data_IF_215235813979
#
_entry.id   IF_215235813979
#
_cell.length_a   1.000
_cell.length_b   1.000
_cell.length_c   1.000
_cell.angle_alpha   90.00
_cell.angle_beta   90.00
_cell.angle_gamma   90.00
#
_symmetry.space_group_name_H-M   'P 1'
#
loop_
_entity.id
_entity.type
_entity.pdbx_description
1 polymer ?
#
# COMPACT_ATOMS: atom_id res chain seq x y z
N UNK A 1 -41.62 -70.04 -32.54
CA UNK A 1 -41.92 -69.08 -33.62
C UNK A 1 -42.23 -68.00 -33.55
N UNK A 2 -41.46 -66.95 -34.32
CA UNK A 2 -41.59 -65.76 -34.09
C UNK A 2 -40.49 -64.75 -32.94
N UNK A 3 -39.56 -64.30 -33.42
CA UNK A 3 -38.31 -62.99 -33.17
C UNK A 3 -39.63 -61.87 -33.16
N UNK A 4 -39.29 -60.21 -32.77
CA UNK A 4 -39.06 -59.51 -31.23
C UNK A 4 -39.75 -58.09 -32.06
N UNK A 5 -39.56 -56.90 -31.32
CA UNK A 5 -38.63 -55.77 -31.42
C UNK A 5 -38.03 -55.43 -30.30
N UNK A 6 -36.74 -54.79 -30.51
CA UNK A 6 -36.16 -53.67 -29.85
C UNK A 6 -36.71 -52.18 -29.29
N UNK A 7 -36.46 -51.68 -28.61
CA UNK A 7 -36.04 -50.17 -28.96
C UNK A 7 -35.86 -49.34 -27.60
N UNK A 8 -34.57 -48.89 -28.05
CA UNK A 8 -34.41 -47.32 -27.48
C UNK A 8 -33.89 -47.40 -26.06
N UNK A 9 -32.39 -47.24 -25.93
CA UNK A 9 -31.73 -46.88 -24.90
C UNK A 9 -31.87 -45.27 -24.69
N UNK A 10 -31.85 -44.58 -23.68
CA UNK A 10 -31.57 -43.49 -23.65
C UNK A 10 -30.80 -42.87 -22.21
N UNK A 11 -29.79 -42.19 -22.62
CA UNK A 11 -29.03 -42.42 -22.09
C UNK A 11 -28.63 -40.92 -21.26
N UNK A 12 -29.25 -40.87 -19.89
CA UNK A 12 -29.18 -39.69 -19.60
C UNK A 12 -28.32 -38.94 -18.92
N UNK A 13 -27.63 -37.98 -20.13
CA UNK A 13 -26.47 -37.49 -19.67
C UNK A 13 -26.62 -35.74 -18.13
N UNK A 14 -26.24 -36.35 -17.04
CA UNK A 14 -26.22 -35.58 -15.69
C UNK A 14 -25.06 -34.46 -15.84
N UNK A 15 -25.65 -33.28 -16.79
CA UNK A 15 -24.44 -32.41 -16.84
C UNK A 15 -24.20 -31.45 -15.43
N UNK A 16 -23.16 -31.72 -15.05
CA UNK A 16 -22.58 -30.75 -13.88
C UNK A 16 -22.22 -29.96 -13.65
N UNK A 17 -22.82 -28.89 -13.45
CA UNK A 17 -22.65 -27.69 -13.44
C UNK A 17 -21.99 -27.30 -12.11
N UNK A 18 -20.55 -27.11 -12.34
CA UNK A 18 -19.50 -26.26 -11.63
C UNK A 18 -19.68 -24.46 -11.57
N UNK A 19 -20.30 -24.39 -10.72
CA UNK A 19 -20.37 -22.87 -10.29
C UNK A 19 -19.63 -22.25 -9.44
N UNK A 20 -18.70 -21.24 -9.35
CA UNK A 20 -17.59 -21.37 -7.96
C UNK A 20 -16.66 -20.47 -8.26
N UNK A 21 -16.07 -19.69 -9.17
CA UNK A 21 -15.30 -18.77 -9.36
C UNK A 21 -15.25 -17.70 -8.27
N UNK A 22 -13.87 -18.38 -7.32
CA UNK A 22 -13.03 -17.21 -6.43
C UNK A 22 -12.29 -15.97 -6.57
N UNK A 23 -12.66 -14.90 -5.68
CA UNK A 23 -11.46 -13.71 -5.85
C UNK A 23 -10.19 -13.79 -5.98
N UNK A 24 -9.90 -14.73 -6.47
CA UNK A 24 -8.37 -14.68 -7.14
C UNK A 24 -7.96 -13.67 -8.06
N UNK A 25 -8.11 -13.34 -8.79
CA UNK A 25 -8.05 -12.44 -9.95
C UNK A 25 -8.12 -10.96 -10.15
N UNK A 26 -8.81 -10.69 -9.21
CA UNK A 26 -8.90 -9.41 -8.71
C UNK A 26 -7.19 -8.74 -8.47
N UNK A 27 -6.58 -9.28 -7.87
CA UNK A 27 -5.29 -8.56 -6.98
C UNK A 27 -4.31 -8.81 -7.85
N UNK A 28 -4.12 -10.01 -8.64
CA UNK A 28 -2.91 -9.74 -9.56
C UNK A 28 -2.72 -9.11 -10.70
N UNK A 29 -3.64 -8.07 -11.11
CA UNK A 29 -3.87 -7.52 -12.10
C UNK A 29 -3.37 -5.83 -12.08
N UNK A 30 -3.28 -5.58 -10.44
CA UNK A 30 -3.04 -4.09 -10.28
C UNK A 30 -1.60 -3.82 -9.19
N UNK A 31 -0.67 -5.33 -9.42
CA UNK A 31 0.70 -5.21 -9.37
C UNK A 31 1.42 -5.09 -10.65
N UNK A 32 0.98 -5.24 -11.59
CA UNK A 32 1.61 -5.44 -13.34
C UNK A 32 1.83 -4.21 -13.62
N UNK A 33 0.57 -3.20 -13.39
CA UNK A 33 -0.17 -1.78 -13.87
C UNK A 33 0.86 -0.54 -13.08
N UNK A 34 1.70 -1.22 -11.66
CA UNK A 34 2.48 -0.02 -11.19
C UNK A 34 4.10 -0.03 -11.48
N UNK A 35 4.29 -1.03 -12.38
CA UNK A 35 5.96 -1.20 -12.77
C UNK A 35 5.79 -0.49 -13.97
N UNK A 36 4.70 -0.38 -14.71
CA UNK A 36 4.69 0.62 -15.88
C UNK A 36 4.93 2.25 -15.89
N UNK A 37 4.44 2.71 -14.72
CA UNK A 37 3.75 4.52 -14.50
C UNK A 37 5.32 4.63 -13.96
N UNK A 38 6.91 4.05 -13.83
CA UNK A 38 7.86 4.58 -13.29
C UNK A 38 8.48 5.26 -14.78
N UNK A 39 8.70 6.42 -15.05
CA UNK A 39 9.54 6.77 -16.57
C UNK A 39 10.53 6.42 -15.83
N UNK A 40 11.11 5.51 -17.14
CA UNK A 40 12.34 4.15 -17.72
C UNK A 40 13.53 5.45 -17.91
N UNK A 41 14.42 5.88 -16.43
CA UNK A 41 15.40 6.46 -16.65
C UNK A 41 16.54 6.19 -17.71
N UNK A 42 16.03 5.23 -18.45
CA UNK A 42 16.93 5.25 -19.56
C UNK A 42 16.89 6.18 -21.00
N UNK A 43 15.25 6.32 -20.64
CA UNK A 43 14.84 6.90 -21.70
C UNK A 43 15.45 8.66 -21.61
N UNK A 44 15.87 8.99 -19.89
CA UNK A 44 16.34 10.18 -19.76
C UNK A 44 17.82 10.65 -20.94
N UNK A 45 18.45 9.38 -20.62
CA UNK A 45 20.07 9.60 -21.39
C UNK A 45 19.82 8.85 -22.33
N UNK A 46 18.97 8.46 -23.12
CA UNK A 46 18.73 8.15 -24.42
C UNK A 46 18.74 9.38 -25.39
N UNK A 47 17.42 10.17 -24.60
CA UNK A 47 17.23 11.98 -25.31
C UNK A 47 18.09 12.83 -25.34
N UNK A 48 18.82 12.73 -24.16
CA UNK A 48 20.29 13.52 -24.14
C UNK A 48 21.08 13.21 -25.24
N UNK A 49 21.68 11.94 -25.40
CA UNK A 49 22.42 11.48 -26.16
C UNK A 49 22.14 12.12 -27.60
N UNK A 50 20.53 11.92 -28.20
CA UNK A 50 20.09 12.39 -29.41
C UNK A 50 20.62 13.90 -29.37
N UNK A 51 19.96 14.50 -28.38
CA UNK A 51 20.73 16.35 -28.21
C UNK A 51 21.69 16.65 -28.67
N UNK A 52 22.52 16.04 -28.10
CA UNK A 52 24.33 16.20 -28.17
C UNK A 52 24.58 15.72 -29.27
N UNK A 53 23.94 14.89 -29.78
CA UNK A 53 24.13 14.81 -31.75
C UNK A 53 23.95 15.76 -32.24
N UNK A 54 22.41 15.69 -31.93
CA UNK A 54 21.84 16.66 -33.24
C UNK A 54 22.28 18.47 -32.72
N UNK A 55 22.87 18.97 -32.01
CA UNK A 55 23.50 20.03 -31.52
C UNK A 55 25.22 19.72 -31.89
N UNK A 56 25.94 19.02 -32.03
CA UNK A 56 27.15 18.38 -32.77
C UNK A 56 27.40 18.74 -33.82
N UNK A 57 25.86 18.01 -34.18
CA UNK A 57 25.99 18.20 -36.00
C UNK A 57 25.56 19.69 -36.46
N UNK A 58 24.88 20.12 -35.51
CA UNK A 58 24.13 21.82 -35.97
C UNK A 58 25.69 22.66 -36.03
N UNK A 59 26.44 22.30 -34.69
CA UNK A 59 27.88 23.28 -34.32
C UNK A 59 28.73 22.64 -35.63
N UNK A 60 28.96 21.64 -36.50
CA UNK A 60 29.63 21.52 -37.69
C UNK A 60 28.93 21.81 -38.57
N UNK A 61 27.99 21.68 -38.77
CA UNK A 61 27.33 22.65 -40.00
C UNK A 61 27.25 24.25 -39.95
N UNK A 62 27.46 24.72 -38.99
CA UNK A 62 27.50 26.33 -38.77
C UNK A 62 28.85 26.35 -38.87
N UNK A 63 30.27 25.28 -38.61
CA UNK A 63 31.54 26.11 -38.94
C UNK A 63 31.83 26.01 -40.73
N UNK A 64 31.11 24.51 -41.06
CA UNK A 64 31.31 24.76 -42.99
C UNK A 64 30.95 25.46 -43.23
N UNK A 65 29.66 26.35 -42.82
CA UNK A 65 29.24 27.69 -43.30
C UNK A 65 30.11 29.18 -43.79
N UNK A 66 30.47 28.99 -41.80
CA UNK A 66 31.72 30.17 -41.59
C UNK A 66 32.37 29.82 -42.28
N UNK A 67 33.09 28.21 -42.85
CA UNK A 67 34.58 29.05 -43.38
C UNK A 67 34.01 28.79 -44.91
N UNK A 68 33.08 28.77 -45.63
CA UNK A 68 33.02 28.76 -46.71
C UNK A 68 31.95 30.05 -47.85
N UNK A 69 32.09 30.93 -46.50
CA UNK A 69 31.60 32.47 -46.58
C UNK A 69 33.06 33.22 -47.44
N UNK A 70 33.97 32.30 -47.67
CA UNK A 70 35.34 32.93 -47.26
C UNK A 70 35.92 32.44 -48.96
N UNK A 71 34.89 31.46 -50.10
CA UNK A 71 35.30 31.20 -50.94
C UNK A 71 33.68 31.59 -51.83
N UNK A 72 34.02 32.41 -52.72
CA UNK A 72 32.70 32.44 -53.33
C UNK A 72 31.65 31.26 -53.89
N UNK A 73 30.72 30.50 -53.49
CA UNK A 73 30.36 29.35 -53.75
C UNK A 73 28.80 29.34 -53.62
N UNK A 74 28.08 28.44 -54.29
CA UNK A 74 26.95 28.68 -54.77
C UNK A 74 25.76 29.00 -53.47
N UNK A 75 24.90 30.08 -53.88
CA UNK A 75 23.63 30.67 -52.64
C UNK A 75 23.13 29.47 -52.33
N UNK A 76 22.78 28.06 -53.12
CA UNK A 76 22.27 27.10 -52.57
C UNK A 76 23.12 25.94 -51.60
N UNK A 77 24.42 26.06 -51.29
CA UNK A 77 24.97 25.45 -50.11
C UNK A 77 24.82 26.16 -48.75
N UNK A 78 24.75 27.34 -48.52
CA UNK A 78 24.22 28.43 -47.17
C UNK A 78 22.83 28.15 -46.97
N UNK A 79 21.88 27.83 -48.18
CA UNK A 79 20.32 27.94 -48.06
C UNK A 79 20.31 26.73 -46.86
N UNK A 80 20.87 25.66 -47.43
CA UNK A 80 20.77 23.99 -47.49
C UNK A 80 21.37 23.82 -45.84
N UNK A 81 22.10 24.40 -45.56
CA UNK A 81 22.65 24.18 -44.37
C UNK A 81 22.33 25.45 -43.67
N UNK A 82 21.35 26.32 -43.47
CA UNK A 82 21.06 27.05 -42.59
C UNK A 82 19.70 26.45 -42.50
N UNK A 83 19.13 25.41 -43.32
CA UNK A 83 18.03 24.48 -43.06
C UNK A 83 17.88 23.59 -41.36
N UNK A 84 19.44 23.00 -42.32
CA UNK A 84 20.41 21.68 -41.17
C UNK A 84 20.34 22.56 -39.53
N UNK A 85 20.74 23.72 -39.44
CA UNK A 85 20.97 24.09 -38.01
C UNK A 85 19.79 24.69 -37.54
N UNK A 86 18.58 25.63 -38.28
CA UNK A 86 17.68 25.55 -37.70
C UNK A 86 16.79 24.30 -36.74
N UNK A 87 16.65 23.24 -37.81
CA UNK A 87 16.04 22.04 -37.72
C UNK A 87 16.79 21.32 -36.29
N UNK A 88 17.95 21.60 -36.13
CA UNK A 88 18.82 21.02 -34.78
C UNK A 88 18.93 21.76 -33.79
N UNK A 89 18.47 23.44 -33.94
CA UNK A 89 18.44 24.04 -32.50
C UNK A 89 17.05 23.84 -32.42
N UNK A 90 15.82 23.82 -32.68
CA UNK A 90 14.38 23.42 -32.65
C UNK A 90 14.79 22.09 -31.72
N UNK A 91 15.14 20.95 -32.46
CA UNK A 91 15.25 19.72 -31.70
C UNK A 91 16.02 19.80 -30.18
N UNK A 92 16.85 20.20 -30.59
CA UNK A 92 17.51 20.84 -28.97
C UNK A 92 17.34 21.93 -27.70
N UNK A 93 15.91 22.96 -28.67
CA UNK A 93 15.09 23.49 -27.76
C UNK A 93 13.82 22.46 -27.58
N UNK A 94 13.19 21.94 -27.97
CA UNK A 94 12.25 20.72 -27.58
C UNK A 94 12.51 20.00 -26.77
N UNK A 95 13.93 19.03 -26.26
CA UNK A 95 14.00 18.31 -25.72
C UNK A 95 14.72 18.86 -24.30
N UNK A 96 15.20 20.51 -24.37
CA UNK A 96 15.66 20.92 -22.90
C UNK A 96 13.91 21.48 -22.61
N UNK A 97 13.35 21.46 -22.81
CA UNK A 97 12.11 21.92 -22.26
C UNK A 97 11.35 20.76 -21.97
N UNK A 98 11.28 20.04 -22.52
CA UNK A 98 11.16 18.37 -22.00
C UNK A 98 11.71 17.78 -20.56
N UNK A 99 13.05 17.94 -20.28
CA UNK A 99 14.04 17.93 -19.81
C UNK A 99 13.42 18.76 -18.12
N UNK A 100 12.91 19.49 -18.62
CA UNK A 100 12.52 21.14 -17.38
C UNK A 100 11.40 20.84 -17.08
N UNK A 101 10.41 20.10 -17.86
CA UNK A 101 9.17 19.88 -17.75
C UNK A 101 9.26 18.74 -16.37
N UNK A 102 10.00 17.83 -16.99
CA UNK A 102 10.43 16.51 -16.46
C UNK A 102 11.26 16.51 -15.08
N UNK A 103 12.12 17.28 -14.97
CA UNK A 103 12.86 18.16 -13.57
C UNK A 103 11.87 18.18 -12.37
N UNK A 104 10.58 19.64 -12.90
CA UNK A 104 9.75 19.63 -12.29
C UNK A 104 9.06 19.21 -11.60
N UNK A 105 8.41 17.54 -12.27
CA UNK A 105 7.40 16.49 -12.26
C UNK A 105 8.29 15.76 -10.99
N UNK A 106 9.03 15.66 -10.59
CA UNK A 106 9.86 15.19 -9.90
C UNK A 106 10.24 15.79 -8.91
N UNK A 107 10.26 16.82 -8.92
CA UNK A 107 10.60 17.76 -7.29
C UNK A 107 9.37 18.38 -6.67
N UNK A 108 8.33 17.95 -7.79
CA UNK A 108 6.62 17.93 -7.03
C UNK A 108 6.69 16.70 -6.22
N UNK A 109 7.07 15.85 -6.58
CA UNK A 109 7.00 13.95 -5.70
C UNK A 109 7.75 14.05 -4.89
N UNK A 110 8.37 14.87 -4.63
CA UNK A 110 9.50 14.07 -3.34
C UNK A 110 9.07 15.25 -2.50
N UNK A 111 8.01 16.57 -2.73
CA UNK A 111 7.83 17.50 -1.50
C UNK A 111 6.59 16.79 -0.51
N UNK A 112 6.10 15.83 -1.69
CA UNK A 112 4.86 15.59 -1.08
C UNK A 112 5.12 14.08 -0.04
N UNK A 113 6.41 13.17 0.03
CA UNK A 113 6.72 12.37 0.82
C UNK A 113 7.64 12.74 1.69
N UNK A 114 8.11 13.78 1.39
CA UNK A 114 8.78 14.17 2.74
C UNK A 114 8.02 15.00 3.71
N UNK A 115 6.69 15.89 3.24
CA UNK A 115 5.91 16.38 4.10
C UNK A 115 4.84 14.72 5.16
N UNK A 116 4.88 14.14 4.15
CA UNK A 116 3.58 13.27 5.05
C UNK A 116 4.91 12.59 5.89
N UNK A 117 6.10 12.38 5.81
CA UNK A 117 6.82 11.93 6.84
C UNK A 117 7.38 12.71 8.04
N UNK A 118 7.45 13.88 7.95
CA UNK A 118 7.42 15.42 9.03
C UNK A 118 6.97 15.09 9.83
N UNK A 119 5.44 15.57 9.43
CA UNK A 119 4.17 14.87 9.76
C UNK A 119 3.94 13.40 10.75
N UNK A 120 4.28 12.56 10.31
CA UNK A 120 4.58 11.54 10.88
C UNK A 120 5.47 11.66 12.12
N UNK A 121 6.38 11.91 11.85
CA UNK A 121 7.68 12.14 12.86
C UNK A 121 7.37 13.29 14.29
N UNK A 122 6.30 14.36 13.50
CA UNK A 122 6.29 15.25 14.66
C UNK A 122 5.08 14.59 15.55
N UNK A 123 4.25 13.43 15.00
CA UNK A 123 2.92 13.17 15.89
C UNK A 123 3.85 11.89 16.38
N UNK A 124 4.84 10.80 15.77
CA UNK A 124 5.34 10.00 16.60
C UNK A 124 6.09 10.64 18.02
N UNK A 125 7.07 11.85 18.07
CA UNK A 125 7.58 12.40 18.96
C UNK A 125 6.62 12.92 20.08
N UNK A 126 5.25 13.90 19.51
CA UNK A 126 4.46 14.25 20.90
C UNK A 126 3.73 13.23 21.38
N UNK A 127 3.37 11.94 20.82
CA UNK A 127 3.17 11.00 21.55
C UNK A 127 3.59 9.76 22.30
N UNK A 128 5.25 9.74 21.97
CA UNK A 128 6.04 8.95 22.34
C UNK A 128 5.58 9.26 24.19
N UNK A 129 5.61 10.43 24.93
CA UNK A 129 5.44 10.45 26.42
C UNK A 129 4.38 10.20 26.51
N UNK A 130 3.10 9.95 25.95
CA UNK A 130 2.00 9.13 26.23
C UNK A 130 2.03 7.69 26.19
N UNK A 131 2.45 7.25 25.06
CA UNK A 131 2.75 5.86 25.23
C UNK A 131 3.62 5.43 25.77
N UNK A 132 5.01 5.80 26.30
CA UNK A 132 5.24 5.47 27.31
C UNK A 132 4.93 5.16 28.81
N UNK A 133 4.05 6.30 29.19
CA UNK A 133 3.30 6.24 30.00
C UNK A 133 2.43 4.74 30.46
N UNK A 134 1.66 4.99 28.79
CA UNK A 134 0.68 3.87 29.28
C UNK A 134 1.53 2.48 29.28
N UNK A 135 2.33 2.28 28.49
CA UNK A 135 3.02 0.70 28.33
C UNK A 135 3.42 0.56 29.75
N UNK A 136 3.86 1.43 30.86
CA UNK A 136 4.06 1.52 32.26
C UNK A 136 3.28 1.20 32.80
N UNK A 137 1.81 1.57 32.78
CA UNK A 137 0.52 1.08 33.85
C UNK A 137 -0.03 -0.05 33.24
N UNK A 138 0.46 -0.56 31.73
CA UNK A 138 0.45 -1.79 31.13
C UNK A 138 1.35 -3.11 31.79
N UNK A 139 2.16 -2.57 31.85
CA UNK A 139 3.32 -4.09 32.66
C UNK A 139 2.80 -3.91 34.08
N UNK A 140 2.43 -2.45 34.74
CA UNK A 140 2.50 -2.56 36.45
C UNK A 140 0.59 -3.62 36.37
N UNK A 141 -0.08 -3.60 35.66
CA UNK A 141 -1.09 -4.61 35.53
C UNK A 141 -1.03 -5.82 35.40
N UNK A 142 0.01 -6.14 34.49
CA UNK A 142 0.64 -7.25 34.02
C UNK A 142 1.36 -7.85 35.37
N UNK A 143 1.90 -7.23 36.21
CA UNK A 143 2.46 -7.75 37.29
C UNK A 143 1.51 -8.02 38.14
N UNK A 144 0.58 -7.44 38.53
CA UNK A 144 -0.19 -7.54 39.45
C UNK A 144 -1.19 -8.45 38.69
N UNK A 145 -1.55 -9.42 37.95
CA UNK A 145 -1.91 -10.42 37.36
C UNK A 145 -0.83 -11.64 37.68
N UNK A 146 0.18 -11.64 38.06
CA UNK A 146 1.49 -12.39 38.21
C UNK A 146 1.83 -13.00 37.30
N UNK A 147 1.81 -12.28 36.37
CA UNK A 147 2.22 -12.90 34.42
C UNK A 147 4.35 -12.81 34.65
N UNK A 148 5.07 -14.09 34.36
CA UNK A 148 5.93 -14.08 34.50
C UNK A 148 6.65 -13.05 33.19
N UNK A 149 7.79 -12.92 33.04
CA UNK A 149 8.53 -11.78 32.11
C UNK A 149 7.79 -12.71 30.63
N UNK A 150 8.49 -13.95 30.51
CA UNK A 150 8.14 -14.82 29.25
C UNK A 150 6.44 -14.24 29.00
N UNK A 151 5.42 -15.00 29.68
CA UNK A 151 3.82 -14.47 29.86
C UNK A 151 3.63 -12.59 29.08
N UNK A 152 4.40 -11.56 30.12
CA UNK A 152 4.50 -10.69 29.71
C UNK A 152 4.39 -9.46 28.15
N UNK A 153 5.47 -10.56 27.43
CA UNK A 153 6.37 -9.78 26.37
C UNK A 153 4.86 -10.67 25.80
N UNK A 154 4.15 -11.84 25.82
CA UNK A 154 3.31 -12.27 24.85
C UNK A 154 1.78 -11.57 24.68
N UNK A 155 1.72 -11.17 26.20
CA UNK A 155 0.72 -10.28 26.21
C UNK A 155 0.47 -8.83 25.38
N UNK A 156 1.54 -8.39 25.49
CA UNK A 156 1.89 -6.86 24.75
C UNK A 156 1.73 -7.55 23.25
N UNK A 157 2.60 -8.94 22.89
CA UNK A 157 2.23 -9.27 21.34
C UNK A 157 0.91 -9.30 21.07
N UNK A 158 -0.35 -9.68 22.07
CA UNK A 158 -1.86 -9.86 22.05
C UNK A 158 -2.54 -8.29 21.85
N UNK A 159 -1.58 -7.61 22.47
CA UNK A 159 -2.10 -5.83 22.46
C UNK A 159 -2.27 -5.66 21.44
N UNK A 160 -0.67 -6.22 20.34
CA UNK A 160 -0.41 -5.35 19.19
C UNK A 160 -0.57 -5.97 18.16
N UNK A 161 -2.20 -6.97 18.47
CA UNK A 161 -2.84 -7.77 18.02
C UNK A 161 -2.70 -8.95 16.72
N UNK A 162 -1.06 -9.20 17.27
CA UNK A 162 -0.85 -10.38 16.60
C UNK A 162 -1.15 -11.61 16.86
N UNK A 163 -0.99 -12.51 15.72
CA UNK A 163 -1.82 -13.83 15.89
C UNK A 163 -1.11 -14.78 16.54
N UNK A 164 -1.35 -15.82 16.95
CA UNK A 164 -0.84 -17.20 17.86
C UNK A 164 0.70 -17.50 16.40
N UNK A 165 0.37 -17.54 15.75
CA UNK A 165 1.38 -17.82 14.36
C UNK A 165 2.83 -16.70 14.35
N UNK A 166 2.33 -15.48 14.28
CA UNK A 166 3.26 -14.48 14.37
C UNK A 166 3.77 -14.29 15.79
N UNK A 167 2.82 -14.67 16.81
CA UNK A 167 3.66 -14.38 18.32
C UNK A 167 4.67 -15.71 18.62
N UNK A 168 4.73 -16.47 17.86
CA UNK A 168 5.57 -17.70 17.24
C UNK A 168 6.50 -17.79 16.88
N UNK A 169 6.42 -16.86 16.00
CA UNK A 169 7.87 -16.20 14.71
C UNK A 169 8.45 -15.16 15.64
N UNK A 170 7.88 -13.87 16.26
CA UNK A 170 8.91 -13.00 16.80
C UNK A 170 9.00 -13.62 17.97
N UNK A 171 8.70 -14.74 19.37
CA UNK A 171 9.54 -15.16 20.01
C UNK A 171 10.27 -16.49 19.72
N UNK A 172 10.18 -16.73 18.68
CA UNK A 172 11.24 -18.27 18.42
C UNK A 172 11.11 -19.09 18.92
N UNK A 173 9.63 -19.36 19.29
CA UNK A 173 9.05 -20.59 20.06
C UNK A 173 7.60 -21.40 19.11
N UNK A 174 7.06 -22.63 19.59
CA UNK A 174 6.12 -22.99 18.90
C UNK A 174 4.86 -22.51 18.53
N UNK A 175 4.12 -22.31 18.07
CA UNK A 175 2.40 -22.19 18.16
C UNK A 175 2.08 -22.77 19.37
N UNK A 176 2.26 -24.07 19.43
CA UNK A 176 1.76 -24.57 20.54
C UNK A 176 2.27 -23.92 22.19
N UNK A 177 2.75 -23.51 22.35
CA UNK A 177 3.72 -22.62 23.25
C UNK A 177 3.56 -21.11 23.23
N UNK A 178 2.77 -20.93 22.21
CA UNK A 178 2.18 -19.38 22.26
C UNK A 178 0.86 -19.47 22.85
N UNK A 179 0.29 -20.57 22.05
CA UNK A 179 -1.49 -20.90 22.56
C UNK A 179 -1.61 -21.23 24.72
N UNK A 180 -0.39 -22.06 24.67
CA UNK A 180 -0.47 -22.49 25.83
C UNK A 180 -0.33 -21.28 26.95
N UNK A 181 0.93 -20.36 26.83
CA UNK A 181 1.02 -18.85 27.27
C UNK A 181 -0.08 -17.72 27.39
N UNK A 182 -0.52 -17.84 26.44
CA UNK A 182 -1.79 -17.02 25.66
C UNK A 182 -3.29 -16.92 26.67
N UNK A 183 -3.62 -18.87 27.54
CA UNK A 183 -4.49 -19.56 27.95
C UNK A 183 -4.09 -19.25 29.40
N UNK A 184 -3.14 -19.07 29.41
CA UNK A 184 -2.45 -19.27 30.79
C UNK A 184 -2.59 -17.62 31.34
N UNK A 185 -2.71 -16.63 30.27
CA UNK A 185 -2.74 -15.16 30.47
C UNK A 185 -4.05 -14.86 30.45
N UNK A 186 -4.77 -15.31 29.75
CA UNK A 186 -6.43 -15.36 30.33
C UNK A 186 -7.01 -15.70 31.33
N UNK A 187 -6.14 -17.13 32.25
CA UNK A 187 -6.66 -17.72 33.47
C UNK A 187 -5.96 -16.59 34.32
N UNK A 188 -5.13 -16.35 34.78
CA UNK A 188 -4.74 -15.36 35.86
C UNK A 188 -4.95 -13.82 35.72
N UNK A 189 -5.34 -13.20 34.31
CA UNK A 189 -6.11 -12.04 34.21
C UNK A 189 -7.96 -12.65 34.65
N UNK A 190 -8.29 -13.17 34.73
CA UNK A 190 -9.57 -13.34 34.54
C UNK A 190 -10.68 -13.53 33.28
N UNK A 191 -9.73 -12.98 32.30
CA UNK A 191 -10.08 -12.39 31.17
C UNK A 191 -10.15 -13.67 30.23
N UNK A 192 -11.43 -13.87 29.65
CA UNK A 192 -12.14 -14.92 28.16
C UNK A 192 -11.25 -14.90 27.05
N UNK A 193 -10.59 -13.56 26.79
CA UNK A 193 -9.59 -14.13 25.35
C UNK A 193 -8.75 -12.53 25.12
N UNK A 194 -8.67 -12.87 23.99
CA UNK A 194 -7.69 -11.63 23.56
C UNK A 194 -8.18 -10.24 23.59
N UNK A 195 -10.14 -10.15 22.88
CA UNK A 195 -10.98 -9.54 22.78
C UNK A 195 -11.04 -8.26 23.64
N UNK A 196 -11.63 -9.53 24.86
CA UNK A 196 -11.66 -8.91 26.46
C UNK A 196 -10.30 -8.50 27.37
N UNK A 197 -9.39 -8.58 26.65
CA UNK A 197 -7.70 -8.22 27.18
C UNK A 197 -7.44 -7.23 26.64
N UNK A 198 -7.69 -6.81 25.23
CA UNK A 198 -7.81 -5.67 24.30
C UNK A 198 -8.72 -4.35 24.59
N UNK A 199 -10.07 -4.72 25.28
CA UNK A 199 -10.79 -4.00 25.74
C UNK A 199 -10.52 -3.52 27.47
N UNK A 200 -10.45 -4.52 28.05
CA UNK A 200 -9.72 -4.23 29.57
C UNK A 200 -8.72 -2.87 29.81
N UNK A 201 -7.80 -2.58 28.87
CA UNK A 201 -6.76 -1.71 28.80
C UNK A 201 -6.95 -0.26 27.57
N UNK A 202 -8.11 -0.52 26.88
CA UNK A 202 -8.78 0.21 25.81
C UNK A 202 -9.88 1.63 26.72
N UNK A 203 -10.25 0.28 27.36
CA UNK A 203 -11.93 1.19 28.10
C UNK A 203 -11.10 2.40 28.92
N UNK A 204 -10.23 2.60 29.63
CA UNK A 204 -9.85 4.17 29.80
C UNK A 204 -8.91 4.75 29.67
N UNK A 205 -8.51 4.44 27.95
CA UNK A 205 -8.06 5.36 27.27
C UNK A 205 -9.65 5.93 26.46
N UNK A 206 -10.30 5.80 26.02
CA UNK A 206 -11.50 6.40 25.85
C UNK A 206 -12.06 7.16 26.49
N UNK A 207 -12.73 8.38 26.30
CA UNK A 207 -13.20 9.21 27.19
C UNK A 207 -14.71 8.35 27.19
N UNK A 208 -15.12 8.29 28.67
CA UNK A 208 -16.46 7.38 28.85
C UNK A 208 -17.56 8.32 27.88
N UNK A 209 -17.91 7.35 26.83
CA UNK A 209 -18.96 7.63 26.09
C UNK A 209 -19.87 7.92 26.37
N UNK A 210 -20.94 8.87 26.22
CA UNK A 210 -22.22 9.67 26.74
C UNK A 210 -23.36 8.38 26.74
N UNK A 211 -23.26 7.61 26.86
CA UNK A 211 -23.90 6.36 27.11
C UNK A 211 -25.03 6.49 28.13
N UNK A 212 -26.28 7.73 27.73
CA UNK A 212 -26.84 8.11 28.69
C UNK A 212 -27.90 6.84 28.62
N UNK A 213 -28.05 6.86 29.98
CA UNK A 213 -29.08 5.18 30.60
C UNK A 213 -30.58 5.33 29.50
N UNK A 214 -30.90 5.24 28.57
CA UNK A 214 -31.97 5.39 28.04
C UNK A 214 -32.97 4.50 29.04
N UNK A 215 -34.00 5.27 29.87
CA UNK A 215 -34.54 4.84 30.32
C UNK A 215 -35.39 3.34 31.25
N UNK A 216 -34.97 3.04 32.42
CA UNK A 216 -35.68 1.90 32.86
C UNK A 216 -37.52 3.03 32.93
N UNK A 217 -38.27 3.10 31.69
CA UNK A 217 -39.56 3.03 31.54
C UNK A 217 -40.76 1.80 31.73
N UNK A 218 -40.76 1.43 33.42
CA UNK A 218 -42.16 1.37 33.58
C UNK A 218 -42.97 0.71 32.68
N UNK A 219 -42.98 -0.73 32.45
CA UNK A 219 -43.96 -1.60 32.25
C UNK A 219 -45.44 -1.21 33.34
N UNK A 220 -46.11 -0.47 33.44
CA UNK A 220 -47.32 -0.19 34.02
C UNK A 220 -48.28 -1.37 33.23
N UNK A 221 -48.71 -2.19 34.62
CA UNK A 221 -49.97 -3.16 34.22
C UNK A 221 -51.02 -1.95 33.41
N UNK A 222 -51.55 -2.67 32.81
CA UNK A 222 -52.94 -2.64 32.23
C UNK A 222 -53.75 -3.47 31.87
N UNK A 223 -54.43 -4.14 33.00
CA UNK A 223 -55.98 -5.07 32.19
C UNK A 223 -56.49 -4.48 31.78
N UNK A 224 -57.88 -5.38 30.70
CA UNK A 224 -58.73 -4.89 30.29
C UNK A 224 -59.86 -4.52 30.88
N UNK A 225 -60.74 -3.74 30.86
CA UNK A 225 -62.07 -3.37 31.41
C UNK A 225 -62.93 -4.71 31.32
N UNK A 226 -63.51 -5.47 31.77
CA UNK A 226 -64.31 -6.72 31.68
C UNK A 226 -65.66 -5.66 30.64
N UNK A 227 -66.43 -6.83 30.24
CA UNK A 227 -67.75 -6.69 30.11
C UNK A 227 -68.64 -7.99 29.38
#
# INVERSE_FOLDING_TARGET
>A
MTLPPATLTMTRTTTIVTEGSGPESAVKTDADDRTRRGGDPLQIGERAVIAGVLALIALLAGVDLLIEERQGVAFWHVLVETMVAVAACFGAFQLLHGAWRLRKRLDAQDRDFSAFRQEAEAWRMGSRKYLDGLSRSIGRQMEQWHLSAAEMEVAFLLLKGLSLKEIAAARQTSEKTARVQSSAIYTKSGLSGRSELSAFFLEDLLPPGNASPTDSTTGSNIGPPGN
#
